data_IF_749805829229
#
_entry.id   IF_749805829229
#
_cell.length_a   1.000
_cell.length_b   1.000
_cell.length_c   1.000
_cell.angle_alpha   90.00
_cell.angle_beta   90.00
_cell.angle_gamma   90.00
#
_symmetry.space_group_name_H-M   'P 1'
#
loop_
_entity.id
_entity.type
_entity.pdbx_description
1 polymer ?
#
# COMPACT_ATOMS: atom_id res chain seq x y z
N UNK A 1 -3.85 33.23 -5.81
CA UNK A 1 -2.39 34.39 -6.27
C UNK A 1 -1.37 33.96 -6.83
N UNK A 2 -1.68 33.70 -8.05
CA UNK A 2 -0.07 32.82 -8.95
C UNK A 2 1.01 34.02 -8.91
N UNK A 3 2.16 33.68 -7.77
CA UNK A 3 3.32 34.37 -8.22
C UNK A 3 3.64 34.53 -9.40
N UNK A 4 3.75 35.60 -10.64
CA UNK A 4 4.87 35.09 -11.76
C UNK A 4 6.31 35.68 -11.18
N UNK A 5 6.47 35.24 -10.89
CA UNK A 5 8.26 35.08 -10.47
C UNK A 5 8.97 35.16 -12.10
N UNK A 6 9.95 36.43 -11.84
CA UNK A 6 10.92 36.43 -13.15
C UNK A 6 12.10 35.33 -13.13
N UNK A 7 12.29 35.35 -14.38
CA UNK A 7 12.81 33.67 -14.52
C UNK A 7 14.01 33.84 -14.34
N UNK A 8 15.51 32.64 -13.70
CA UNK A 8 16.68 32.98 -13.28
C UNK A 8 17.58 33.51 -14.71
N UNK A 9 17.21 33.22 -15.84
CA UNK A 9 18.12 33.32 -16.93
C UNK A 9 18.13 35.25 -17.11
N UNK A 10 17.17 36.06 -16.52
CA UNK A 10 16.97 37.38 -17.38
C UNK A 10 17.64 37.86 -15.83
N UNK A 11 18.23 37.26 -14.76
CA UNK A 11 19.14 37.65 -13.86
C UNK A 11 20.88 37.55 -14.27
N UNK A 12 20.88 36.42 -15.04
CA UNK A 12 22.16 36.07 -15.53
C UNK A 12 22.39 36.59 -16.85
N UNK A 13 22.24 36.87 -17.28
CA UNK A 13 22.73 37.97 -18.34
C UNK A 13 23.60 38.92 -18.02
N UNK A 14 25.35 38.67 -18.69
CA UNK A 14 26.42 39.76 -17.92
C UNK A 14 27.38 39.07 -17.12
N UNK A 15 26.48 37.81 -16.76
CA UNK A 15 26.93 36.74 -15.66
C UNK A 15 28.27 36.30 -16.32
N UNK A 16 28.89 35.78 -17.05
CA UNK A 16 29.86 35.26 -18.18
C UNK A 16 29.74 33.53 -18.55
N UNK A 17 29.26 33.02 -17.55
CA UNK A 17 29.15 31.76 -17.31
C UNK A 17 27.60 31.15 -16.77
N UNK A 18 26.92 32.13 -16.36
CA UNK A 18 25.15 31.61 -15.97
C UNK A 18 25.50 30.75 -14.79
N UNK A 19 26.47 30.79 -13.89
CA UNK A 19 26.58 29.96 -12.51
C UNK A 19 27.28 28.67 -13.02
N UNK A 20 27.42 28.42 -13.99
CA UNK A 20 28.14 27.26 -14.83
C UNK A 20 29.51 26.77 -14.15
N UNK A 21 30.33 27.52 -13.23
CA UNK A 21 31.55 27.34 -12.89
C UNK A 21 32.45 27.76 -14.07
N UNK A 22 33.39 27.46 -14.50
CA UNK A 22 34.32 27.41 -16.00
C UNK A 22 33.74 27.16 -17.08
N UNK A 23 34.13 27.93 -17.82
CA UNK A 23 34.00 27.53 -19.55
C UNK A 23 33.95 25.88 -20.04
N UNK A 24 34.45 25.72 -19.30
CA UNK A 24 34.72 24.09 -20.00
C UNK A 24 33.51 23.23 -18.65
N UNK A 25 32.90 23.30 -18.27
CA UNK A 25 32.31 22.49 -17.38
C UNK A 25 30.74 22.37 -17.34
N UNK A 26 29.98 23.03 -18.73
CA UNK A 26 28.54 22.82 -19.28
C UNK A 26 28.71 22.36 -20.68
N UNK A 27 29.13 21.26 -21.05
CA UNK A 27 29.21 20.57 -22.24
C UNK A 27 28.44 19.36 -22.08
N UNK A 28 28.42 18.78 -23.32
CA UNK A 28 27.94 17.82 -23.98
C UNK A 28 27.88 16.17 -22.76
N UNK A 29 27.16 14.84 -23.25
CA UNK A 29 27.05 13.82 -22.42
C UNK A 29 28.47 13.28 -21.42
N UNK A 30 29.29 13.70 -22.20
CA UNK A 30 30.94 13.71 -21.45
C UNK A 30 30.74 14.28 -20.12
N UNK A 31 30.50 15.66 -19.58
CA UNK A 31 30.48 15.97 -18.48
C UNK A 31 29.12 15.51 -17.75
N UNK A 32 28.09 14.96 -18.02
CA UNK A 32 27.74 13.85 -17.49
C UNK A 32 27.65 12.80 -17.01
N UNK A 33 28.60 12.54 -17.55
CA UNK A 33 28.85 10.92 -16.92
C UNK A 33 27.97 9.87 -18.00
N UNK A 34 27.72 10.82 -19.59
CA UNK A 34 26.98 9.44 -20.30
C UNK A 34 25.83 9.53 -20.33
N UNK A 35 25.06 9.37 -21.39
CA UNK A 35 23.66 9.48 -22.16
C UNK A 35 22.80 8.45 -20.66
N UNK A 36 21.76 9.18 -19.90
CA UNK A 36 21.01 8.26 -18.99
C UNK A 36 21.66 7.85 -18.26
N UNK A 37 21.21 6.59 -17.99
CA UNK A 37 21.87 5.36 -16.86
C UNK A 37 23.34 4.71 -17.55
N UNK A 38 23.88 5.57 -18.13
CA UNK A 38 25.31 4.89 -18.64
C UNK A 38 26.30 4.66 -17.74
N UNK A 39 26.86 3.72 -16.96
CA UNK A 39 28.06 3.42 -15.92
C UNK A 39 27.27 3.44 -15.12
N UNK A 40 25.62 2.88 -14.64
CA UNK A 40 25.23 2.43 -13.43
C UNK A 40 25.49 1.15 -13.13
N UNK A 41 26.85 0.52 -13.70
CA UNK A 41 27.21 -0.92 -13.76
C UNK A 41 26.52 -1.82 -14.71
N UNK A 42 26.73 -3.34 -14.75
CA UNK A 42 26.64 -4.20 -15.37
C UNK A 42 27.83 -4.01 -16.47
N UNK A 43 28.73 -3.66 -17.12
CA UNK A 43 29.83 -3.06 -17.80
C UNK A 43 30.67 -2.05 -16.90
N UNK A 44 30.05 -0.84 -16.91
CA UNK A 44 30.73 0.55 -16.55
C UNK A 44 30.10 0.67 -15.31
N UNK A 45 31.44 0.73 -14.05
CA UNK A 45 30.90 1.44 -12.95
C UNK A 45 30.88 3.11 -12.49
N UNK A 46 31.11 4.18 -13.12
CA UNK A 46 31.01 5.62 -12.85
C UNK A 46 30.18 6.04 -12.45
N UNK A 47 29.25 5.82 -11.94
CA UNK A 47 27.95 6.10 -11.38
C UNK A 47 26.82 4.64 -10.56
N UNK A 48 27.64 3.62 -10.20
CA UNK A 48 27.74 2.14 -9.38
C UNK A 48 27.32 2.63 -7.98
N UNK A 49 28.43 3.53 -7.39
CA UNK A 49 27.89 3.86 -6.04
C UNK A 49 26.77 4.64 -5.70
N UNK A 50 26.01 5.79 -6.47
CA UNK A 50 25.29 6.53 -6.75
C UNK A 50 23.92 5.09 -6.72
N UNK A 51 23.73 4.86 -7.60
CA UNK A 51 22.81 3.42 -7.82
C UNK A 51 22.62 2.53 -7.06
N UNK A 52 23.53 2.16 -5.94
CA UNK A 52 23.56 1.23 -5.47
C UNK A 52 22.69 1.97 -3.77
N UNK A 53 23.82 3.50 -3.36
CA UNK A 53 22.52 3.94 -2.31
C UNK A 53 21.05 4.18 -3.14
N UNK A 54 20.79 4.63 -3.97
CA UNK A 54 19.51 5.33 -4.07
C UNK A 54 18.67 3.42 -4.19
N UNK A 55 19.03 2.87 -5.12
CA UNK A 55 18.09 2.06 -5.45
C UNK A 55 18.69 0.72 -4.56
N UNK A 56 19.17 0.66 -4.11
CA UNK A 56 19.78 -0.93 -3.23
C UNK A 56 20.38 -1.98 -4.20
N UNK A 57 21.12 -3.15 -3.68
CA UNK A 57 21.23 -4.41 -4.39
C UNK A 57 20.24 -4.86 -5.33
N UNK A 58 18.73 -4.78 -5.64
CA UNK A 58 18.52 -5.58 -6.11
C UNK A 58 17.75 -4.56 -7.51
N UNK A 59 18.65 -3.39 -7.83
CA UNK A 59 18.77 -2.49 -8.77
C UNK A 59 19.05 -3.40 -10.08
N UNK A 60 20.00 -4.41 -9.96
CA UNK A 60 20.34 -5.52 -10.88
C UNK A 60 19.92 -6.44 -10.93
N UNK A 61 19.50 -7.72 -12.30
CA UNK A 61 18.96 -9.14 -12.05
C UNK A 61 17.61 -8.95 -11.61
N UNK A 62 16.94 -10.33 -11.83
CA UNK A 62 15.88 -10.59 -11.74
C UNK A 62 15.37 -11.61 -10.88
N UNK A 63 14.20 -11.55 -10.35
CA UNK A 63 13.77 -12.08 -8.67
C UNK A 63 12.60 -12.55 -8.85
N UNK A 64 12.07 -14.11 -8.88
CA UNK A 64 10.96 -14.35 -9.00
C UNK A 64 10.07 -14.48 -10.34
N UNK A 65 8.56 -15.06 -10.42
CA UNK A 65 8.05 -14.89 -11.35
C UNK A 65 6.64 -14.13 -11.06
N UNK A 66 6.52 -13.40 -12.00
CA UNK A 66 4.45 -12.71 -11.63
C UNK A 66 3.57 -14.11 -12.94
N UNK A 67 2.24 -14.08 -11.39
CA UNK A 67 1.14 -14.73 -12.25
C UNK A 67 0.34 -13.52 -13.20
N UNK A 68 -0.11 -14.68 -13.83
CA UNK A 68 -1.07 -14.28 -15.14
C UNK A 68 -2.14 -13.47 -14.13
N UNK A 69 -3.02 -12.11 -14.38
CA UNK A 69 -3.19 -11.29 -13.52
C UNK A 69 -4.80 -11.95 -13.22
N UNK A 70 -5.51 -12.72 -14.34
CA UNK A 70 -6.98 -13.51 -14.81
C UNK A 70 -6.64 -14.09 -13.03
N UNK A 71 -5.60 -15.11 -12.69
CA UNK A 71 -5.78 -16.09 -11.48
C UNK A 71 -5.07 -15.22 -10.47
N UNK A 72 -5.01 -14.41 -10.07
CA UNK A 72 -5.06 -12.80 -8.98
C UNK A 72 -6.25 -12.44 -8.60
N UNK A 73 -6.73 -13.69 -7.50
CA UNK A 73 -7.79 -13.20 -6.12
C UNK A 73 -7.86 -12.54 -5.39
N UNK A 74 -7.96 -11.10 -5.27
CA UNK A 74 -7.71 -10.10 -4.06
C UNK A 74 -9.04 -10.54 -3.58
N UNK A 75 -8.12 -10.93 -2.04
CA UNK A 75 -9.58 -11.18 -0.87
C UNK A 75 -9.48 -9.70 -0.08
N UNK A 76 -10.47 -9.21 0.15
CA UNK A 76 -10.79 -7.99 0.56
C UNK A 76 -11.17 -8.23 2.37
N UNK A 77 -10.25 -7.76 3.00
CA UNK A 77 -10.04 -8.19 4.62
C UNK A 77 -10.54 -7.22 5.62
N UNK A 78 -11.05 -7.52 6.05
CA UNK A 78 -11.35 -6.03 7.64
C UNK A 78 -10.44 -6.57 8.87
N UNK A 79 -10.05 -5.74 9.37
CA UNK A 79 -9.95 -6.21 11.20
C UNK A 79 -10.83 -5.79 12.44
N UNK A 80 -10.72 -6.79 12.89
CA UNK A 80 -12.13 -6.12 14.77
C UNK A 80 -11.80 -4.93 14.89
N UNK A 81 -10.47 -4.46 15.02
CA UNK A 81 -10.65 -2.95 15.63
C UNK A 81 -11.20 -2.14 14.64
N UNK A 82 -11.35 -2.24 13.25
CA UNK A 82 -11.88 -1.15 11.86
C UNK A 82 -12.99 -1.07 12.34
N UNK A 83 -13.67 -2.81 12.20
CA UNK A 83 -14.79 -3.07 12.27
C UNK A 83 -15.60 -2.22 13.73
N UNK A 84 -15.24 -2.91 14.92
CA UNK A 84 -15.60 -1.67 16.20
C UNK A 84 -15.69 -0.13 16.14
N UNK A 85 -14.79 0.40 15.49
CA UNK A 85 -14.66 1.55 14.95
C UNK A 85 -16.18 2.38 14.15
N UNK A 86 -16.38 1.07 13.30
CA UNK A 86 -17.63 1.95 12.08
C UNK A 86 -19.19 0.73 12.61
N UNK A 87 -19.11 0.16 13.53
CA UNK A 87 -20.52 -0.25 14.19
C UNK A 87 -21.24 0.87 14.04
N UNK A 88 -21.23 2.13 14.76
CA UNK A 88 -22.08 3.00 14.57
C UNK A 88 -22.54 3.32 13.58
N UNK A 89 -21.32 3.42 12.59
CA UNK A 89 -21.73 4.22 11.13
C UNK A 89 -22.73 3.14 10.01
N UNK A 90 -22.60 1.94 10.57
CA UNK A 90 -22.96 0.72 9.89
C UNK A 90 -24.40 0.47 10.28
N UNK A 91 -24.47 0.98 11.83
CA UNK A 91 -26.11 0.77 12.41
C UNK A 91 -26.74 2.22 11.70
N UNK A 92 -26.33 3.07 12.01
CA UNK A 92 -27.02 5.00 11.15
C UNK A 92 -26.95 3.96 9.66
N UNK A 93 -26.41 3.32 9.20
CA UNK A 93 -26.26 3.14 7.61
C UNK A 93 -27.81 1.76 6.94
N UNK A 94 -28.31 1.35 8.34
CA UNK A 94 -29.09 -0.24 8.59
C UNK A 94 -28.43 -1.32 7.96
N UNK A 95 -26.95 -1.36 7.71
CA UNK A 95 -26.50 -1.99 7.47
C UNK A 95 -26.12 -3.65 8.68
N UNK A 96 -26.16 -3.86 9.82
CA UNK A 96 -25.86 -4.23 10.59
C UNK A 96 -27.55 -3.97 11.82
N UNK A 97 -28.00 -5.08 12.01
CA UNK A 97 -28.94 -4.92 13.12
C UNK A 97 -28.55 -5.29 14.64
N UNK A 98 -29.14 -4.90 15.14
CA UNK A 98 -28.75 -4.72 16.75
C UNK A 98 -29.92 -5.62 17.55
N UNK A 99 -29.95 -6.81 17.61
CA UNK A 99 -30.83 -7.85 18.90
C UNK A 99 -30.60 -7.47 20.14
N UNK A 100 -31.06 -7.10 21.10
CA UNK A 100 -30.76 -6.71 22.43
C UNK A 100 -29.64 -6.48 22.64
N UNK A 101 -28.76 -7.14 23.04
CA UNK A 101 -27.13 -6.39 23.04
C UNK A 101 -26.09 -7.35 22.27
N UNK A 102 -26.55 -7.80 21.39
CA UNK A 102 -25.55 -8.58 19.97
C UNK A 102 -25.64 -7.82 18.47
N UNK A 103 -24.79 -7.27 18.19
CA UNK A 103 -24.69 -6.76 16.45
C UNK A 103 -24.28 -8.06 15.69
N UNK A 104 -25.24 -8.22 14.61
CA UNK A 104 -25.07 -8.91 13.63
C UNK A 104 -24.95 -8.43 12.43
N UNK A 105 -23.52 -8.78 12.61
CA UNK A 105 -22.73 -8.38 11.54
C UNK A 105 -22.57 -9.80 10.14
N UNK A 106 -23.04 -8.98 8.83
CA UNK A 106 -22.98 -9.68 7.63
C UNK A 106 -21.75 -9.68 7.03
N UNK A 107 -20.28 -9.78 6.59
CA UNK A 107 -19.27 -9.06 6.09
C UNK A 107 -19.65 -9.40 4.38
N UNK A 108 -20.47 -10.23 4.31
CA UNK A 108 -20.29 -10.15 2.87
C UNK A 108 -21.13 -9.13 2.18
N UNK A 109 -22.20 -8.85 2.70
CA UNK A 109 -22.91 -7.15 2.58
C UNK A 109 -22.13 -5.90 2.79
N UNK A 110 -21.17 -6.20 3.82
CA UNK A 110 -20.17 -5.10 3.86
C UNK A 110 -18.94 -4.96 2.73
N UNK A 111 -19.06 -6.19 1.80
CA UNK A 111 -18.06 -6.23 0.59
C UNK A 111 -16.65 -6.85 1.13
N UNK A 112 -16.92 -7.62 2.54
CA UNK A 112 -15.29 -8.15 2.76
C UNK A 112 -15.72 -9.49 2.88
N UNK A 113 -14.76 -10.01 2.76
CA UNK A 113 -14.60 -11.82 2.67
C UNK A 113 -13.73 -12.08 4.01
N UNK A 114 -12.76 -11.87 4.27
CA UNK A 114 -11.94 -12.23 5.68
C UNK A 114 -12.14 -11.31 6.77
N UNK A 115 -11.79 -11.80 8.34
CA UNK A 115 -11.87 -11.29 9.36
C UNK A 115 -10.73 -11.68 10.03
N UNK A 116 -9.67 -10.72 10.15
CA UNK A 116 -8.42 -10.66 10.63
C UNK A 116 -8.21 -10.03 12.12
N UNK A 117 -7.75 -10.61 12.88
CA UNK A 117 -7.73 -10.96 14.85
C UNK A 117 -7.44 -9.06 15.27
N UNK A 118 -6.93 -8.85 14.29
CA UNK A 118 -5.96 -7.19 14.93
C UNK A 118 -7.05 -6.68 15.77
N UNK A 119 -6.76 -5.81 16.92
CA UNK A 119 -7.55 -5.27 18.14
C UNK A 119 -7.98 -5.82 18.83
N UNK A 120 -8.99 -5.10 19.89
CA UNK A 120 -9.04 -5.68 20.59
C UNK A 120 -11.38 -5.54 20.52
N UNK A 121 -11.65 -6.60 21.28
CA UNK A 121 -13.50 -6.59 20.77
C UNK A 121 -14.11 -6.37 22.38
N UNK A 122 -14.81 -4.76 22.28
CA UNK A 122 -15.39 -4.73 23.34
C UNK A 122 -17.01 -5.16 23.36
N UNK A 123 -17.49 -5.82 22.35
CA UNK A 123 -18.29 -6.21 21.76
C UNK A 123 -18.69 -7.34 21.24
N UNK A 124 -20.35 -7.85 21.97
CA UNK A 124 -20.75 -9.34 21.43
C UNK A 124 -20.99 -9.40 19.71
N UNK A 125 -21.02 -9.93 18.92
CA UNK A 125 -20.91 -9.42 17.99
C UNK A 125 -21.31 -11.52 17.35
N UNK A 126 -22.72 -11.33 16.33
CA UNK A 126 -22.87 -12.58 15.93
C UNK A 126 -22.75 -12.17 14.45
N UNK A 127 -21.34 -13.13 13.95
CA UNK A 127 -20.99 -12.78 12.53
C UNK A 127 -21.22 -13.52 11.46
N UNK A 128 -21.16 -13.45 10.49
CA UNK A 128 -21.32 -14.31 8.91
C UNK A 128 -20.45 -13.91 8.38
N UNK A 129 -19.04 -14.68 8.02
CA UNK A 129 -18.18 -14.36 7.33
C UNK A 129 -18.00 -15.69 6.39
N UNK A 130 -17.12 -15.45 5.01
CA UNK A 130 -16.60 -16.33 4.02
C UNK A 130 -14.99 -17.18 5.08
N UNK A 131 -14.47 -16.54 5.14
CA UNK A 131 -13.29 -16.53 6.10
C UNK A 131 -12.61 -15.76 7.15
N UNK A 132 -12.39 -16.32 8.51
CA UNK A 132 -12.51 -16.05 9.80
C UNK A 132 -10.70 -16.63 10.37
N UNK A 133 -9.96 -16.07 10.79
CA UNK A 133 -8.80 -15.62 11.20
C UNK A 133 -8.62 -16.63 12.79
N UNK A 134 -7.73 -17.40 12.98
CA UNK A 134 -7.60 -18.18 14.30
C UNK A 134 -7.71 -17.12 15.47
N UNK A 135 -7.08 -16.25 15.06
CA UNK A 135 -6.70 -14.34 16.24
C UNK A 135 -8.27 -14.59 16.21
N UNK A 136 -8.79 -14.26 15.59
CA UNK A 136 -10.22 -13.07 15.23
C UNK A 136 -11.37 -14.26 15.73
N UNK A 137 -11.64 -15.33 15.47
CA UNK A 137 -12.48 -16.27 16.28
C UNK A 137 -11.98 -16.85 17.79
N UNK A 138 -11.21 -16.78 18.27
CA UNK A 138 -10.67 -16.69 19.91
C UNK A 138 -10.80 -15.46 20.48
N UNK A 139 -10.71 -14.74 20.13
CA UNK A 139 -11.52 -12.85 20.74
C UNK A 139 -12.55 -13.20 20.30
N UNK A 140 -13.55 -13.38 19.62
CA UNK A 140 -15.25 -13.59 19.13
C UNK A 140 -15.73 -14.30 20.24
N UNK A 141 -15.22 -15.86 20.52
CA UNK A 141 -15.53 -16.83 21.54
C UNK A 141 -15.06 -16.28 23.00
N UNK A 142 -14.05 -15.88 23.10
CA UNK A 142 -14.15 -15.40 24.85
C UNK A 142 -14.46 -14.08 25.18
N UNK A 143 -15.15 -13.47 24.01
CA UNK A 143 -16.27 -12.24 24.53
C UNK A 143 -17.71 -12.70 24.12
N UNK A 144 -17.84 -14.12 24.08
CA UNK A 144 -19.20 -14.62 24.06
C UNK A 144 -19.85 -14.31 22.61
N UNK A 145 -19.23 -13.72 21.55
CA UNK A 145 -20.14 -13.89 20.34
C UNK A 145 -20.50 -15.45 19.65
N UNK A 146 -21.02 -15.08 18.59
CA UNK A 146 -21.30 -16.65 17.57
C UNK A 146 -21.01 -16.58 16.16
N UNK A 147 -20.16 -17.26 15.69
CA UNK A 147 -19.73 -17.47 14.80
C UNK A 147 -20.29 -18.26 13.46
N UNK A 148 -21.39 -17.79 12.16
CA UNK A 148 -21.64 -18.60 11.25
C UNK A 148 -20.68 -18.50 10.28
N UNK A 149 -19.93 -20.12 9.90
CA UNK A 149 -19.43 -20.22 9.25
C UNK A 149 -20.26 -20.61 8.02
N UNK A 150 -19.97 -20.06 6.81
CA UNK A 150 -20.40 -20.95 5.59
C UNK A 150 -19.67 -21.89 5.34
N UNK A 151 -17.87 -22.36 5.88
CA UNK A 151 -17.19 -22.98 5.57
C UNK A 151 -16.99 -24.54 5.70
N UNK A 152 -18.00 -25.19 5.78
CA UNK A 152 -18.22 -26.22 5.44
C UNK A 152 -18.59 -27.35 4.46
N UNK A 153 -17.60 -27.00 3.54
CA UNK A 153 -17.89 -27.35 2.10
C UNK A 153 -17.57 -26.72 0.71
N UNK A 154 -16.63 -26.61 0.30
CA UNK A 154 -16.31 -26.48 -0.59
C UNK A 154 -14.37 -26.88 -1.14
N UNK A 155 -14.20 -28.30 -0.45
CA UNK A 155 -13.09 -28.59 -1.12
C UNK A 155 -13.37 -29.07 -2.70
N UNK A 156 -12.79 -28.32 -3.71
CA UNK A 156 -12.55 -28.77 -5.22
C UNK A 156 -11.09 -27.85 -5.76
#
# INVERSE_FOLDING_TARGET
MTVNKRGKLSRYRGSHTHGCGSKKKRRGAGNRGGKGMAGTGKRADQKKPTILKLYGNEYFGKRGFHRPQKMIKKVKAINIKDLQKKLNFYLESKLISKEKDMYIVNLSKLGYQKLLGTGELSVKLKLDAEHISNSASKKIQEKGGVIINKDEGSSN
#
